data_IF_080073789445
#
_entry.id   IF_080073789445
#
_cell.length_a   1.000
_cell.length_b   1.000
_cell.length_c   1.000
_cell.angle_alpha   90.00
_cell.angle_beta   90.00
_cell.angle_gamma   90.00
#
_symmetry.space_group_name_H-M   'P 1'
#
loop_
_entity.id
_entity.type
_entity.pdbx_description
1 polymer ?
#
# COMPACT_ATOMS: atom_id res chain seq x y z
N UNK A 1 17.96 -11.37 -9.88
CA UNK A 1 16.34 -11.07 -9.75
C UNK A 1 15.97 -10.42 -8.61
N UNK A 2 15.11 -9.83 -8.35
CA UNK A 2 14.68 -8.50 -7.22
C UNK A 2 13.68 -9.17 -7.08
N UNK A 3 12.49 -9.52 -6.14
CA UNK A 3 11.59 -8.74 -5.56
C UNK A 3 11.51 -7.26 -5.24
N UNK A 4 10.46 -6.94 -6.07
CA UNK A 4 9.82 -5.66 -6.05
C UNK A 4 9.36 -5.11 -5.16
N UNK A 5 7.98 -6.35 -5.08
CA UNK A 5 6.62 -5.67 -3.95
C UNK A 5 5.84 -7.05 -4.04
N UNK A 6 4.84 -6.67 -2.67
CA UNK A 6 4.30 -7.81 -3.06
C UNK A 6 2.78 -7.33 -4.22
N UNK A 7 1.75 -7.88 -4.63
CA UNK A 7 1.26 -7.51 -5.22
C UNK A 7 0.15 -8.48 -5.05
N UNK A 8 -1.65 -8.46 -4.51
CA UNK A 8 -2.21 -9.07 -3.95
C UNK A 8 -1.64 -10.44 -3.34
N UNK A 9 -2.01 -11.68 -3.68
CA UNK A 9 -1.49 -13.10 -3.30
C UNK A 9 -0.72 -13.33 -4.29
N UNK A 10 0.62 -12.46 -4.83
CA UNK A 10 1.92 -13.31 -4.83
C UNK A 10 3.10 -11.96 -5.15
N UNK A 11 4.30 -12.04 -5.13
CA UNK A 11 5.37 -10.84 -5.14
C UNK A 11 5.50 -11.08 -6.78
N UNK A 12 5.59 -9.48 -7.16
CA UNK A 12 6.14 -9.22 -8.20
C UNK A 12 8.02 -9.13 -8.04
N UNK A 13 7.97 -9.70 -9.27
CA UNK A 13 9.87 -9.62 -9.62
C UNK A 13 10.27 -9.29 -10.61
N UNK A 14 11.33 -8.36 -10.69
CA UNK A 14 12.29 -7.81 -11.64
C UNK A 14 13.48 -9.09 -12.00
N UNK A 15 13.97 -9.29 -13.15
CA UNK A 15 15.52 -9.90 -13.66
C UNK A 15 15.86 -8.85 -14.10
N UNK A 16 17.52 -8.81 -13.79
CA UNK A 16 18.32 -8.03 -14.40
C UNK A 16 19.51 -9.11 -14.72
N UNK A 17 19.99 -8.17 -16.17
CA UNK A 17 20.81 -8.86 -17.27
C UNK A 17 20.96 -8.10 -18.42
N UNK A 18 21.40 -9.06 -19.37
CA UNK A 18 21.56 -8.94 -20.77
C UNK A 18 20.92 -9.68 -21.13
N UNK A 19 19.88 -10.30 -20.82
CA UNK A 19 19.25 -11.11 -21.33
C UNK A 19 17.67 -10.65 -21.68
N UNK A 20 16.65 -11.51 -22.34
CA UNK A 20 15.25 -10.94 -22.46
C UNK A 20 14.83 -12.21 -21.51
N UNK A 21 13.83 -11.50 -20.25
CA UNK A 21 12.55 -12.08 -20.07
C UNK A 21 11.58 -12.69 -20.78
N UNK A 22 11.86 -13.86 -21.31
CA UNK A 22 10.27 -13.88 -21.78
C UNK A 22 9.71 -15.95 -21.19
N UNK A 23 8.61 -15.88 -22.06
CA UNK A 23 7.75 -16.99 -21.31
C UNK A 23 8.07 -18.52 -21.46
N UNK A 24 9.49 -18.48 -22.39
CA UNK A 24 10.14 -20.00 -22.37
C UNK A 24 11.72 -19.70 -21.67
N UNK A 25 11.79 -19.00 -20.74
CA UNK A 25 12.89 -18.14 -20.49
C UNK A 25 12.88 -18.90 -18.64
N UNK A 26 11.66 -18.48 -18.25
CA UNK A 26 10.66 -18.47 -17.33
C UNK A 26 10.09 -19.85 -17.14
N UNK A 27 10.14 -20.71 -18.04
CA UNK A 27 9.54 -22.00 -17.69
C UNK A 27 10.55 -22.93 -17.49
N UNK A 28 12.22 -21.91 -18.22
CA UNK A 28 13.12 -23.08 -17.91
C UNK A 28 13.47 -22.96 -16.47
N UNK A 29 13.42 -21.86 -15.65
CA UNK A 29 13.57 -21.07 -14.86
C UNK A 29 12.52 -22.16 -13.61
N UNK A 30 11.55 -22.29 -13.95
CA UNK A 30 10.65 -23.25 -13.27
C UNK A 30 10.74 -24.13 -13.20
N UNK A 31 11.12 -24.80 -14.44
CA UNK A 31 11.54 -26.42 -14.16
C UNK A 31 12.63 -26.66 -13.79
N UNK A 32 13.41 -25.93 -13.62
CA UNK A 32 14.81 -25.41 -12.59
C UNK A 32 14.86 -25.56 -11.56
N UNK A 33 13.87 -24.93 -10.51
CA UNK A 33 13.39 -24.78 -9.46
C UNK A 33 12.60 -26.03 -8.86
N UNK A 34 11.26 -26.75 -10.05
CA UNK A 34 10.83 -27.91 -9.61
C UNK A 34 12.05 -28.94 -9.05
N UNK A 35 13.03 -29.11 -10.10
CA UNK A 35 14.35 -30.19 -10.02
C UNK A 35 14.72 -30.45 -9.22
N UNK A 36 15.19 -28.68 -8.40
CA UNK A 36 15.79 -28.85 -7.52
C UNK A 36 15.23 -29.07 -5.92
N UNK A 37 13.21 -28.91 -6.02
CA UNK A 37 12.44 -28.92 -4.78
C UNK A 37 12.54 -30.39 -5.00
N UNK A 38 12.68 -31.54 -5.66
CA UNK A 38 12.54 -32.82 -6.14
C UNK A 38 13.36 -33.06 -5.31
N UNK A 39 15.04 -32.87 -6.14
CA UNK A 39 15.97 -32.87 -5.16
C UNK A 39 16.11 -33.20 -3.56
N UNK A 40 15.32 -32.21 -2.48
CA UNK A 40 15.02 -32.11 -1.43
C UNK A 40 16.81 -31.42 -0.68
N UNK A 41 16.93 -30.68 -1.51
CA UNK A 41 19.17 -29.58 -0.98
C UNK A 41 18.83 -29.38 -0.18
N UNK A 42 19.70 -29.63 0.70
CA UNK A 42 19.84 -28.89 2.31
C UNK A 42 20.16 -27.17 1.85
N UNK A 43 19.32 -26.57 2.56
CA UNK A 43 19.57 -24.96 2.71
C UNK A 43 20.41 -24.92 3.95
N UNK A 44 21.87 -24.58 4.02
CA UNK A 44 22.94 -24.60 4.53
C UNK A 44 22.44 -23.20 5.74
N UNK A 45 22.67 -22.97 6.77
CA UNK A 45 23.06 -21.59 7.63
C UNK A 45 24.19 -21.42 8.25
N UNK A 46 24.45 -20.63 8.00
CA UNK A 46 26.15 -20.06 8.61
C UNK A 46 25.92 -19.11 9.49
N UNK A 47 26.10 -18.85 10.73
CA UNK A 47 26.67 -17.62 11.14
C UNK A 47 28.01 -16.89 11.13
N UNK A 48 28.04 -16.26 10.35
CA UNK A 48 29.47 -15.14 10.76
C UNK A 48 29.29 -13.59 11.22
N UNK A 49 30.76 -13.37 11.12
CA UNK A 49 30.79 -12.18 11.85
C UNK A 49 30.36 -11.27 10.60
N UNK A 50 30.14 -9.76 11.02
CA UNK A 50 29.42 -8.82 9.44
C UNK A 50 29.95 -8.46 8.60
N UNK A 51 31.65 -8.62 9.07
CA UNK A 51 32.80 -8.13 8.59
C UNK A 51 33.14 -8.99 7.37
N UNK A 52 33.09 -10.63 7.92
CA UNK A 52 33.27 -11.42 6.84
C UNK A 52 32.12 -11.56 5.75
N UNK A 53 31.07 -11.52 6.37
CA UNK A 53 29.91 -11.08 5.60
C UNK A 53 29.78 -10.14 4.46
N UNK A 54 30.42 -8.92 4.81
CA UNK A 54 30.49 -7.99 3.67
C UNK A 54 31.90 -7.83 3.22
N UNK A 55 32.51 -8.72 3.39
CA UNK A 55 33.27 -8.90 2.60
C UNK A 55 32.96 -9.67 1.33
N UNK A 56 32.62 -11.36 1.60
CA UNK A 56 32.00 -12.17 0.58
C UNK A 56 30.57 -11.60 -0.09
N UNK A 57 29.88 -11.13 0.26
CA UNK A 57 28.95 -9.94 -0.55
C UNK A 57 29.71 -9.45 -1.33
N UNK A 58 30.50 -8.34 -1.36
CA UNK A 58 30.77 -7.40 -1.96
C UNK A 58 31.91 -8.09 -3.49
N UNK A 59 32.66 -9.53 -2.83
CA UNK A 59 33.29 -10.25 -3.96
C UNK A 59 32.37 -10.69 -5.28
N UNK A 60 30.85 -10.85 -4.48
CA UNK A 60 30.20 -11.74 -5.31
C UNK A 60 28.79 -10.64 -5.92
N UNK A 61 29.37 -9.18 -6.01
CA UNK A 61 28.84 -8.21 -6.57
C UNK A 61 27.58 -7.69 -6.14
N UNK A 62 27.08 -8.32 -4.77
CA UNK A 62 25.80 -7.81 -3.78
C UNK A 62 26.28 -6.55 -3.13
N UNK A 63 26.71 -5.47 -3.57
CA UNK A 63 27.00 -3.91 -2.93
C UNK A 63 25.99 -4.00 -2.19
N UNK A 64 24.84 -3.75 -2.93
CA UNK A 64 23.66 -2.94 -2.44
C UNK A 64 23.49 -4.24 -0.97
N UNK A 65 23.68 -5.30 -0.83
CA UNK A 65 23.24 -6.09 0.47
C UNK A 65 24.35 -6.21 1.80
N UNK A 66 25.76 -5.89 0.93
CA UNK A 66 27.24 -5.27 1.93
C UNK A 66 27.22 -3.84 2.17
N UNK A 67 26.17 -2.96 1.69
CA UNK A 67 25.85 -1.69 2.33
C UNK A 67 24.79 -1.20 3.35
N UNK A 68 24.18 -2.65 2.99
CA UNK A 68 23.16 -2.28 4.05
C UNK A 68 23.22 -3.08 5.32
N UNK A 69 24.45 -4.24 5.63
CA UNK A 69 25.21 -4.53 6.60
C UNK A 69 26.52 -3.58 7.28
N UNK A 70 26.42 -2.78 6.63
CA UNK A 70 27.60 -1.94 7.21
C UNK A 70 26.69 -0.71 8.40
N UNK A 71 25.89 -0.39 8.28
CA UNK A 71 24.53 0.13 9.36
C UNK A 71 23.92 -1.16 10.48
N UNK A 72 24.18 -2.05 10.24
CA UNK A 72 23.41 -2.98 11.36
C UNK A 72 24.28 -3.12 12.14
N UNK A 73 23.53 -3.19 13.61
CA UNK A 73 23.87 -3.05 14.96
C UNK A 73 24.63 -4.77 15.13
N UNK A 74 24.02 -6.03 15.05
CA UNK A 74 24.34 -7.08 14.72
C UNK A 74 26.11 -7.57 14.53
N UNK A 75 26.70 -7.99 15.51
CA UNK A 75 27.95 -8.37 15.02
C UNK A 75 27.98 -9.57 14.23
N UNK A 76 27.11 -10.53 14.30
CA UNK A 76 26.89 -11.64 13.32
C UNK A 76 25.57 -11.66 12.54
N UNK A 77 25.63 -12.09 11.48
CA UNK A 77 24.38 -12.50 10.90
C UNK A 77 24.33 -13.92 9.92
N UNK A 78 23.35 -14.37 9.31
CA UNK A 78 22.78 -15.22 9.14
C UNK A 78 23.32 -15.42 7.45
N UNK A 79 24.32 -16.04 6.78
CA UNK A 79 24.30 -16.62 5.14
C UNK A 79 24.02 -17.81 5.06
N UNK A 80 23.26 -18.16 4.16
CA UNK A 80 22.25 -19.68 3.33
C UNK A 80 23.16 -19.46 2.33
N UNK A 81 23.21 -20.83 2.25
CA UNK A 81 24.09 -21.58 1.03
C UNK A 81 23.06 -22.79 0.40
N UNK A 82 22.94 -22.61 -0.76
CA UNK A 82 22.16 -23.27 -1.34
C UNK A 82 22.28 -23.76 -2.92
N UNK A 83 22.98 -25.38 -3.30
CA UNK A 83 23.94 -25.67 -4.32
C UNK A 83 25.08 -24.60 -4.97
N UNK A 84 25.98 -24.70 -4.21
CA UNK A 84 26.90 -23.29 -3.68
C UNK A 84 26.80 -22.30 -4.01
N UNK A 85 25.58 -21.68 -4.17
CA UNK A 85 25.22 -20.03 -4.18
C UNK A 85 24.74 -19.92 -2.98
N UNK A 86 25.76 -18.63 -2.31
CA UNK A 86 25.19 -18.25 -1.05
C UNK A 86 25.43 -16.66 -1.07
N UNK A 87 23.79 -16.92 -0.35
CA UNK A 87 23.31 -15.19 0.18
C UNK A 87 23.37 -14.84 1.57
N UNK A 88 22.76 -14.02 2.19
CA UNK A 88 22.04 -13.35 2.67
C UNK A 88 20.42 -13.03 3.28
N UNK A 89 20.36 -13.94 4.22
CA UNK A 89 18.54 -13.67 4.35
C UNK A 89 18.56 -13.66 6.06
N UNK A 90 17.96 -12.45 6.40
CA UNK A 90 17.13 -12.21 7.21
C UNK A 90 16.84 -13.10 8.48
N UNK A 91 15.96 -13.31 7.80
CA UNK A 91 14.63 -14.56 8.40
C UNK A 91 15.15 -16.10 8.99
N UNK A 92 14.22 -17.21 8.40
CA UNK A 92 14.59 -18.58 8.97
C UNK A 92 14.42 -18.88 7.52
N UNK A 93 15.16 -19.98 7.01
CA UNK A 93 14.62 -20.45 5.86
C UNK A 93 14.50 -21.82 6.30
N UNK A 94 13.40 -22.99 5.64
CA UNK A 94 13.44 -24.00 5.79
C UNK A 94 14.35 -24.83 5.42
N UNK A 95 15.03 -26.36 6.49
CA UNK A 95 16.05 -26.94 6.24
C UNK A 95 15.78 -27.34 5.07
N UNK A 96 15.42 -27.89 3.81
CA UNK A 96 15.85 -28.16 2.53
C UNK A 96 14.71 -27.54 1.38
N UNK A 97 14.73 -27.87 0.20
CA UNK A 97 14.15 -27.26 -0.80
C UNK A 97 12.70 -28.16 -1.44
N UNK A 98 12.55 -29.20 -0.40
CA UNK A 98 11.70 -30.18 -0.25
C UNK A 98 10.34 -29.82 0.33
N UNK A 99 10.52 -28.74 0.87
CA UNK A 99 9.10 -27.64 1.70
C UNK A 99 8.38 -27.26 0.73
N UNK A 100 9.70 -26.57 -0.76
CA UNK A 100 8.95 -25.17 -1.56
C UNK A 100 8.05 -25.89 -2.75
N UNK A 101 7.28 -26.93 -2.54
CA UNK A 101 6.44 -27.57 -3.38
C UNK A 101 5.41 -26.67 -4.30
N UNK A 102 5.28 -26.00 -3.39
CA UNK A 102 4.33 -24.72 -4.19
C UNK A 102 4.15 -23.65 -4.78
N UNK A 103 4.40 -23.41 -6.00
CA UNK A 103 4.77 -22.38 -6.45
C UNK A 103 4.04 -22.07 -8.14
N UNK A 104 4.34 -20.95 -8.77
CA UNK A 104 3.86 -20.42 -9.89
C UNK A 104 4.71 -19.60 -10.30
N UNK A 105 5.65 -19.89 -11.47
CA UNK A 105 5.89 -18.59 -12.39
C UNK A 105 5.11 -17.74 -13.27
N UNK A 106 4.94 -16.75 -13.72
CA UNK A 106 4.14 -16.29 -14.44
C UNK A 106 4.67 -15.30 -14.80
N UNK A 107 4.83 -14.63 -16.50
CA UNK A 107 4.99 -13.74 -17.15
C UNK A 107 4.08 -12.37 -16.66
N UNK A 108 4.77 -11.00 -16.10
CA UNK A 108 3.94 -9.83 -16.05
C UNK A 108 4.54 -8.48 -16.01
N UNK A 109 3.75 -7.75 -17.11
CA UNK A 109 4.59 -6.46 -17.08
C UNK A 109 5.99 -6.75 -17.68
N UNK A 110 6.63 -5.52 -17.47
CA UNK A 110 8.11 -5.72 -17.43
C UNK A 110 8.88 -6.57 -16.36
N UNK A 111 8.36 -7.39 -16.22
CA UNK A 111 8.92 -8.42 -15.01
C UNK A 111 7.71 -9.68 -14.78
N UNK A 112 8.14 -10.44 -13.53
CA UNK A 112 7.46 -11.85 -13.41
C UNK A 112 6.75 -11.79 -12.18
N UNK A 113 5.83 -12.67 -11.81
CA UNK A 113 5.19 -12.96 -10.96
C UNK A 113 5.52 -14.29 -10.15
N UNK A 114 6.01 -14.36 -8.96
CA UNK A 114 6.18 -15.06 -8.30
C UNK A 114 4.74 -15.37 -7.25
N UNK A 115 3.93 -16.85 -7.49
CA UNK A 115 2.81 -16.80 -6.90
C UNK A 115 2.86 -18.16 -5.75
N UNK A 116 2.91 -17.42 -4.47
CA UNK A 116 2.45 -18.89 -3.58
C UNK A 116 1.31 -19.32 -2.84
N UNK A 117 1.13 -20.70 -2.33
CA UNK A 117 -0.28 -20.76 -1.59
C UNK A 117 -0.60 -19.46 -0.75
N UNK A 118 -1.89 -19.46 -0.27
CA UNK A 118 -2.45 -19.05 0.53
C UNK A 118 -2.23 -19.73 1.95
N UNK A 119 -2.15 -19.09 3.28
CA UNK A 119 -2.62 -19.62 4.62
C UNK A 119 -3.61 -20.83 4.70
N UNK A 120 -4.65 -20.39 4.41
CA UNK A 120 -5.56 -21.39 4.47
C UNK A 120 -5.50 -22.70 3.66
N UNK A 121 -5.16 -22.61 2.58
CA UNK A 121 -4.79 -23.75 1.92
C UNK A 121 -2.79 -23.81 1.07
N UNK A 122 -2.63 -24.01 1.95
CA UNK A 122 -0.60 -24.34 1.79
C UNK A 122 -0.19 -25.36 0.49
N UNK A 123 -1.29 -26.22 0.20
CA UNK A 123 -1.36 -27.08 -0.88
C UNK A 123 -1.46 -26.90 -2.12
N UNK A 124 -1.85 -25.38 -2.34
CA UNK A 124 -2.39 -24.65 -3.77
C UNK A 124 -2.60 -23.97 -4.20
N UNK A 125 -1.58 -23.32 -5.28
CA UNK A 125 -1.44 -22.38 -5.79
C UNK A 125 -2.71 -21.65 -6.29
N UNK A 126 -3.25 -20.14 -5.47
CA UNK A 126 -4.16 -19.98 -5.99
C UNK A 126 -4.48 -18.85 -7.44
N UNK A 127 -5.89 -18.62 -7.99
CA UNK A 127 -5.94 -18.17 -9.01
C UNK A 127 -5.65 -16.61 -8.66
N UNK A 128 -4.54 -15.88 -9.78
CA UNK A 128 -3.74 -14.74 -9.23
C UNK A 128 -5.09 -13.16 -10.28
N UNK A 129 -5.68 -12.59 -9.24
CA UNK A 129 -6.26 -11.54 -9.78
C UNK A 129 -4.89 -10.16 -9.39
N UNK A 130 -4.47 -9.38 -10.15
CA UNK A 130 -3.73 -8.34 -9.65
C UNK A 130 -4.98 -6.57 -9.86
N UNK A 131 -4.60 -6.21 -9.07
CA UNK A 131 -4.88 -4.80 -8.89
C UNK A 131 -4.31 -4.12 -10.10
N UNK A 132 -4.65 -3.92 -10.74
CA UNK A 132 -3.32 -2.95 -11.68
C UNK A 132 -3.10 -1.26 -11.65
N UNK A 133 -4.44 -1.12 -10.96
CA UNK A 133 -4.13 0.41 -10.14
C UNK A 133 -3.05 0.59 -9.04
N UNK A 134 -3.44 -1.13 -8.66
CA UNK A 134 -2.33 -0.72 -6.91
C UNK A 134 -0.57 -1.22 -7.58
N UNK A 135 -0.69 -2.24 -8.85
CA UNK A 135 0.73 -2.55 -9.47
C UNK A 135 0.80 -1.14 -10.06
N UNK A 136 0.25 -0.38 -10.96
CA UNK A 136 0.55 1.20 -11.52
C UNK A 136 1.40 1.95 -10.18
N UNK A 137 0.71 2.14 -9.37
CA UNK A 137 1.06 3.33 -8.08
C UNK A 137 2.89 2.85 -7.63
N UNK A 138 2.36 1.46 -7.39
CA UNK A 138 3.55 0.68 -6.71
C UNK A 138 5.01 0.97 -7.46
N UNK A 139 4.81 0.71 -8.88
CA UNK A 139 5.98 0.46 -9.87
C UNK A 139 6.63 2.14 -9.99
N UNK A 140 5.66 2.97 -10.13
CA UNK A 140 5.96 4.14 -10.65
C UNK A 140 6.38 4.66 -8.92
N UNK A 141 6.19 4.40 -8.31
CA UNK A 141 6.97 5.10 -6.88
C UNK A 141 8.63 4.64 -6.80
N UNK A 142 8.52 3.17 -7.22
CA UNK A 142 9.95 2.98 -7.40
C UNK A 142 11.05 2.95 -8.78
N UNK A 143 10.13 3.66 -9.59
CA UNK A 143 10.99 4.75 -10.94
C UNK A 143 11.16 5.82 -10.48
N UNK A 144 10.35 6.76 -9.26
CA UNK A 144 10.77 8.26 -8.52
C UNK A 144 11.45 7.89 -8.25
N UNK A 145 11.71 6.78 -6.80
CA UNK A 145 12.97 7.13 -5.89
C UNK A 145 13.99 6.62 -6.78
N UNK A 146 14.29 5.70 -7.47
CA UNK A 146 15.32 5.69 -8.40
C UNK A 146 15.70 6.75 -9.07
N UNK A 147 15.16 7.56 -8.93
CA UNK A 147 15.59 8.74 -9.36
C UNK A 147 15.86 9.91 -8.84
N UNK A 148 16.08 9.30 -7.57
CA UNK A 148 16.77 10.36 -6.02
C UNK A 148 17.99 9.63 -6.11
N UNK A 149 18.68 8.43 -7.03
CA UNK A 149 19.31 7.86 -6.24
C UNK A 149 19.34 6.65 -4.93
N UNK A 150 17.81 6.60 -4.46
CA UNK A 150 17.63 5.56 -3.69
C UNK A 150 17.08 4.32 -3.84
N UNK A 151 17.80 3.22 -4.43
CA UNK A 151 17.04 1.96 -4.72
C UNK A 151 17.11 0.94 -3.27
N UNK A 152 17.43 1.21 -2.75
CA UNK A 152 17.46 0.30 -1.09
C UNK A 152 17.82 0.55 0.02
N UNK A 153 17.61 0.47 1.31
CA UNK A 153 17.51 0.92 2.62
C UNK A 153 18.86 1.38 2.83
N UNK A 154 20.14 1.06 1.99
CA UNK A 154 21.97 0.76 2.24
C UNK A 154 22.11 2.36 2.00
N UNK A 155 21.49 2.84 0.48
CA UNK A 155 21.85 3.97 0.06
C UNK A 155 21.30 4.96 1.10
N UNK A 156 19.96 5.47 1.61
CA UNK A 156 19.12 5.80 2.31
C UNK A 156 19.95 5.83 3.79
N UNK A 157 20.45 4.56 4.23
CA UNK A 157 21.48 5.09 5.27
C UNK A 157 22.75 6.24 5.09
N UNK A 158 23.17 5.80 3.98
CA UNK A 158 24.26 6.39 3.91
C UNK A 158 24.04 7.65 3.70
N UNK A 159 23.00 8.52 3.01
CA UNK A 159 22.43 9.71 2.78
C UNK A 159 22.01 10.32 4.29
N UNK A 160 21.17 9.30 5.66
CA UNK A 160 21.26 9.79 6.76
C UNK A 160 22.36 9.83 7.26
N UNK A 161 23.28 8.91 7.13
CA UNK A 161 24.57 8.82 8.21
C UNK A 161 25.67 10.33 7.54
N UNK A 162 25.27 10.71 6.43
CA UNK A 162 26.29 11.95 5.98
C UNK A 162 25.69 12.90 6.25
N UNK A 163 24.09 12.87 6.92
CA UNK A 163 23.41 14.52 7.79
C UNK A 163 22.80 15.07 6.65
N UNK A 164 22.33 14.46 5.42
CA UNK A 164 21.55 15.17 4.09
C UNK A 164 20.37 14.55 4.44
N UNK A 165 19.61 14.16 5.64
CA UNK A 165 18.34 13.47 5.62
C UNK A 165 17.40 14.67 5.94
N UNK A 166 17.61 15.84 5.73
CA UNK A 166 16.89 16.83 6.14
C UNK A 166 16.43 17.03 4.52
N UNK A 167 17.22 17.16 3.40
CA UNK A 167 17.64 17.34 2.28
C UNK A 167 15.84 16.41 1.13
N UNK A 168 16.84 15.10 1.87
CA UNK A 168 15.27 14.23 1.32
C UNK A 168 14.29 14.12 1.71
N UNK A 169 13.81 14.51 2.85
CA UNK A 169 12.27 14.67 3.38
C UNK A 169 11.82 15.79 2.78
N UNK A 170 12.77 17.01 2.46
CA UNK A 170 12.20 18.48 1.65
C UNK A 170 11.66 17.72 0.54
N UNK A 171 12.28 16.90 -0.40
CA UNK A 171 12.27 16.46 -1.78
C UNK A 171 11.01 15.43 -1.67
N UNK A 172 11.15 14.80 -0.88
CA UNK A 172 9.84 13.71 -0.84
C UNK A 172 8.47 14.34 -0.43
N UNK A 173 8.52 15.48 0.95
CA UNK A 173 7.14 16.08 0.81
C UNK A 173 6.94 17.20 -0.40
N UNK A 174 8.03 17.70 -1.34
CA UNK A 174 7.96 18.17 -2.17
C UNK A 174 7.31 17.52 -3.23
N UNK A 175 7.64 16.97 -3.74
CA UNK A 175 7.10 15.71 -4.35
C UNK A 175 5.19 15.11 -3.77
N UNK A 176 5.38 14.90 -2.90
CA UNK A 176 4.12 14.74 -2.19
C UNK A 176 2.94 15.56 -2.83
N UNK A 177 3.74 16.33 -2.44
CA UNK A 177 2.04 18.19 -2.09
C UNK A 177 2.24 18.37 -3.75
N UNK A 178 3.35 17.83 -4.50
CA UNK A 178 3.38 18.32 -6.35
C UNK A 178 1.92 17.20 -6.48
N UNK A 179 1.85 15.44 -5.88
CA UNK A 179 0.67 14.67 -6.60
C UNK A 179 -0.54 15.29 -5.93
N UNK A 180 -0.84 15.84 -4.85
CA UNK A 180 -1.76 16.05 -4.25
C UNK A 180 -2.41 17.21 -5.14
N UNK A 181 -1.50 18.07 -5.60
CA UNK A 181 -1.64 18.77 -6.77
C UNK A 181 -2.27 18.48 -7.82
N UNK A 182 -1.57 17.76 -8.70
CA UNK A 182 -2.08 16.65 -9.38
C UNK A 182 -3.74 16.25 -9.74
N UNK A 183 -4.04 15.28 -8.69
CA UNK A 183 -4.75 14.95 -8.24
C UNK A 183 -6.03 16.20 -8.27
N UNK A 184 -5.89 17.43 -7.19
CA UNK A 184 -6.91 18.37 -7.41
C UNK A 184 -7.28 18.84 -8.83
N UNK A 185 -6.20 19.14 -9.69
CA UNK A 185 -6.21 19.35 -11.07
C UNK A 185 -7.13 19.03 -11.57
N UNK A 186 -6.80 17.34 -11.48
CA UNK A 186 -7.55 16.54 -12.37
C UNK A 186 -9.50 16.31 -11.45
N UNK A 187 -9.19 16.93 -10.35
CA UNK A 187 -11.22 16.80 -9.96
C UNK A 187 -11.56 18.06 -10.39
N UNK A 188 -10.82 18.97 -10.42
CA UNK A 188 -11.02 20.27 -11.29
C UNK A 188 -11.48 20.37 -12.24
N UNK A 189 -11.02 20.08 -13.14
CA UNK A 189 -10.78 19.38 -14.70
C UNK A 189 -12.33 19.09 -14.92
N UNK A 190 -12.88 18.04 -13.92
CA UNK A 190 -14.39 17.37 -13.81
C UNK A 190 -15.22 17.75 -13.50
N UNK A 191 -16.29 18.64 -14.43
CA UNK A 191 -16.86 19.30 -13.55
C UNK A 191 -18.44 18.93 -12.56
N UNK A 192 -18.03 17.50 -13.10
CA UNK A 192 -19.61 16.59 -12.42
C UNK A 192 -19.47 16.04 -10.86
N UNK A 193 -17.98 16.19 -10.93
CA UNK A 193 -17.48 15.66 -9.42
C UNK A 193 -18.09 16.69 -8.06
N UNK A 194 -18.65 15.93 -7.49
CA UNK A 194 -18.96 16.80 -5.96
C UNK A 194 -18.67 16.55 -4.95
N UNK A 195 -18.30 14.76 -4.80
CA UNK A 195 -18.15 14.39 -3.68
C UNK A 195 -15.80 13.41 -4.26
N UNK A 196 -15.31 13.48 -3.65
CA UNK A 196 -14.73 13.08 -3.64
C UNK A 196 -13.90 11.92 -2.17
N UNK A 197 -14.27 10.71 -2.33
CA UNK A 197 -14.45 9.69 -1.61
C UNK A 197 -12.73 9.38 -1.36
N UNK A 198 -12.09 9.54 -0.09
CA UNK A 198 -10.88 9.04 0.56
C UNK A 198 -11.20 7.83 1.32
N UNK A 199 -10.36 6.60 0.85
CA UNK A 199 -10.22 5.27 2.05
C UNK A 199 -8.88 5.01 2.14
N UNK A 200 -8.95 4.31 3.40
CA UNK A 200 -7.20 3.28 3.12
C UNK A 200 -7.55 2.78 4.70
N UNK A 201 -6.73 1.81 5.13
CA UNK A 201 -6.49 1.41 6.76
C UNK A 201 -6.80 2.41 7.57
N UNK A 202 -6.63 2.05 8.44
CA UNK A 202 -6.12 2.70 10.26
C UNK A 202 -4.95 3.22 9.84
N UNK A 203 -4.63 4.70 10.38
CA UNK A 203 -3.92 5.18 10.53
C UNK A 203 -2.58 5.49 9.14
N UNK A 204 -3.40 5.37 7.94
CA UNK A 204 -3.02 5.33 6.50
C UNK A 204 -2.58 7.01 6.43
N UNK A 205 -3.11 8.15 7.55
CA UNK A 205 -2.85 9.25 7.24
C UNK A 205 -4.35 9.93 6.36
N UNK A 206 -5.42 9.57 6.43
CA UNK A 206 -6.35 9.78 5.41
C UNK A 206 -7.22 11.09 5.80
N UNK A 207 -7.23 11.64 7.18
CA UNK A 207 -7.19 12.99 7.03
C UNK A 207 -6.15 13.72 7.20
N UNK A 208 -5.36 13.50 7.36
CA UNK A 208 -3.90 14.26 7.06
C UNK A 208 -3.79 14.54 5.55
N UNK A 209 -4.60 13.72 4.62
CA UNK A 209 -4.47 14.05 3.33
C UNK A 209 -5.71 14.66 2.87
N UNK A 210 -6.46 14.27 3.42
CA UNK A 210 -8.08 15.10 3.06
C UNK A 210 -8.16 16.89 3.11
N UNK A 211 -7.10 16.85 4.23
CA UNK A 211 -6.95 18.32 4.82
C UNK A 211 -6.05 19.19 3.42
N UNK A 212 -4.95 18.10 3.19
CA UNK A 212 -3.82 18.93 2.16
C UNK A 212 -4.54 18.94 0.76
N UNK A 213 -5.50 17.63 0.04
CA UNK A 213 -5.71 17.99 -0.59
C UNK A 213 -6.99 18.97 -0.75
N UNK A 214 -7.73 19.05 0.26
CA UNK A 214 -8.63 20.37 0.34
C UNK A 214 -7.77 21.96 -0.02
N UNK A 215 -6.39 22.40 0.47
CA UNK A 215 -5.88 23.16 0.46
C UNK A 215 -5.82 23.62 -0.86
N UNK A 216 -5.32 22.11 -1.77
CA UNK A 216 -4.71 22.20 -3.13
C UNK A 216 -6.21 22.20 -4.19
N UNK A 217 -7.31 21.73 -3.74
CA UNK A 217 -8.33 21.97 -4.42
C UNK A 217 -9.17 23.62 -4.16
N UNK A 218 -8.36 24.61 -3.08
CA UNK A 218 -8.77 25.38 -2.93
C UNK A 218 -8.03 26.21 -4.08
N UNK A 219 -6.58 26.19 -4.25
CA UNK A 219 -5.86 26.85 -4.46
C UNK A 219 -6.26 26.28 -6.50
N UNK A 220 -6.84 25.65 -7.23
CA UNK A 220 -8.14 25.55 -8.08
C UNK A 220 -9.13 25.89 -8.33
N UNK A 221 -9.46 26.80 -7.10
CA UNK A 221 -10.72 27.60 -7.25
C UNK A 221 -12.08 26.83 -6.95
N UNK A 222 -12.02 25.49 -6.39
CA UNK A 222 -13.04 24.92 -5.91
C UNK A 222 -13.57 25.71 -4.30
N UNK A 223 -14.52 24.76 -3.25
CA UNK A 223 -14.69 25.26 -2.09
C UNK A 223 -15.08 23.65 -1.62
N UNK A 224 -13.87 23.44 -0.73
CA UNK A 224 -13.64 21.43 -0.37
C UNK A 224 -14.80 21.79 0.69
N UNK A 225 -15.03 21.09 1.37
CA UNK A 225 -16.19 20.94 2.74
C UNK A 225 -15.51 19.18 3.44
N UNK A 226 -14.39 19.39 4.31
CA UNK A 226 -13.79 18.05 4.94
C UNK A 226 -14.94 17.24 5.71
N UNK A 227 -15.81 16.14 5.43
CA UNK A 227 -16.14 15.63 6.23
C UNK A 227 -15.44 13.88 6.61
N UNK A 228 -15.86 13.78 7.89
CA UNK A 228 -15.31 12.22 8.26
C UNK A 228 -16.83 11.35 8.45
N UNK A 229 -16.81 10.25 7.92
CA UNK A 229 -17.81 9.37 7.64
C UNK A 229 -18.01 8.96 9.22
N UNK A 230 -16.63 9.06 9.88
CA UNK A 230 -16.89 8.68 11.43
C UNK A 230 -17.94 9.49 12.47
N UNK A 231 -18.61 10.27 11.82
CA UNK A 231 -19.88 11.08 12.35
C UNK A 231 -21.08 10.39 11.82
N UNK A 232 -21.09 9.44 11.16
CA UNK A 232 -21.99 8.96 10.64
C UNK A 232 -21.92 7.45 11.15
N UNK A 233 -21.34 6.89 12.19
CA UNK A 233 -21.73 5.71 13.44
C UNK A 233 -23.13 5.96 13.73
N UNK A 234 -23.52 4.78 13.70
CA UNK A 234 -24.51 4.47 15.05
C UNK A 234 -24.13 4.37 15.96
N UNK A 235 -25.23 4.76 17.22
CA UNK A 235 -24.91 5.05 18.44
C UNK A 235 -24.42 3.18 18.79
N UNK A 236 -23.20 3.62 19.41
CA UNK A 236 -22.52 2.50 20.21
C UNK A 236 -23.45 1.32 20.29
N UNK A 237 -24.42 1.61 20.89
CA UNK A 237 -25.50 0.11 21.69
C UNK A 237 -26.46 -0.39 20.62
N UNK A 238 -26.74 0.14 19.37
CA UNK A 238 -27.44 0.20 18.28
C UNK A 238 -26.13 -0.95 17.26
N UNK A 239 -24.83 -1.28 17.79
CA UNK A 239 -23.49 -1.48 16.68
C UNK A 239 -23.80 -3.05 16.74
N UNK A 240 -24.07 -3.36 15.38
CA UNK A 240 -23.99 -4.63 15.30
C UNK A 240 -22.60 -5.60 16.30
N UNK A 241 -23.07 -7.00 16.28
CA UNK A 241 -21.95 -7.74 17.22
C UNK A 241 -21.46 -8.70 15.85
N UNK A 242 -20.10 -9.14 16.02
CA UNK A 242 -19.30 -10.28 15.41
C UNK A 242 -19.80 -11.73 15.83
N UNK A 243 -18.92 -12.81 15.23
CA UNK A 243 -19.27 -13.87 15.93
C UNK A 243 -19.21 -14.41 17.60
N UNK A 244 -18.22 -13.41 18.02
CA UNK A 244 -17.33 -13.25 19.20
C UNK A 244 -18.46 -12.94 20.09
N UNK A 245 -19.37 -11.70 19.95
CA UNK A 245 -20.22 -11.13 20.31
C UNK A 245 -19.76 -9.76 20.66
N UNK A 246 -18.88 -9.36 20.50
CA UNK A 246 -18.10 -8.36 20.03
C UNK A 246 -18.91 -7.24 19.38
N UNK A 247 -18.41 -5.65 19.81
CA UNK A 247 -19.28 -4.64 18.72
C UNK A 247 -17.87 -4.71 17.58
N UNK A 248 -19.20 -5.51 16.19
CA UNK A 248 -18.05 -4.81 15.26
C UNK A 248 -18.07 -3.35 14.59
N UNK A 249 -17.14 -2.69 14.78
CA UNK A 249 -16.95 -1.12 14.32
C UNK A 249 -16.75 -1.18 12.93
N UNK A 250 -15.84 -1.88 12.56
CA UNK A 250 -14.97 -1.78 10.99
C UNK A 250 -16.26 -2.56 10.41
N UNK A 251 -17.27 -3.04 10.28
CA UNK A 251 -18.10 -3.37 9.62
C UNK A 251 -18.84 -2.16 9.12
N UNK A 252 -19.37 -2.39 7.62
CA UNK A 252 -20.38 -1.45 7.31
C UNK A 252 -21.66 -1.39 8.43
N UNK A 253 -22.10 -2.32 8.96
CA UNK A 253 -23.27 -2.17 9.42
C UNK A 253 -23.02 -1.29 10.91
N UNK A 254 -21.84 -1.18 11.19
CA UNK A 254 -22.09 0.05 12.50
C UNK A 254 -21.66 1.56 11.69
N UNK A 255 -22.10 1.78 10.22
CA UNK A 255 -22.52 2.93 9.80
C UNK A 255 -23.99 3.01 9.68
N UNK A 256 -24.85 4.46 9.94
CA UNK A 256 -26.00 4.63 9.12
C UNK A 256 -25.96 5.40 8.30
N UNK A 257 -25.90 4.39 6.86
CA UNK A 257 -25.75 4.47 5.56
C UNK A 257 -26.71 4.65 4.73
N UNK A 258 -28.25 4.74 6.08
CA UNK A 258 -29.77 5.43 5.12
C UNK A 258 -29.05 6.87 5.34
N UNK A 259 -28.93 7.05 6.66
CA UNK A 259 -28.66 8.83 6.61
C UNK A 259 -27.78 9.70 6.31
N UNK A 260 -26.31 8.79 6.32
CA UNK A 260 -25.42 9.65 4.94
C UNK A 260 -26.01 9.53 3.89
N UNK A 261 -26.50 8.07 3.27
CA UNK A 261 -27.06 8.90 1.74
C UNK A 261 -27.92 10.01 1.80
N UNK A 262 -29.07 9.80 2.30
CA UNK A 262 -30.22 10.88 2.67
C UNK A 262 -29.18 12.02 2.70
N UNK A 263 -28.52 12.18 3.28
CA UNK A 263 -28.15 13.66 3.89
C UNK A 263 -27.15 14.19 2.50
N UNK A 264 -26.21 13.11 1.95
CA UNK A 264 -25.29 13.31 0.52
C UNK A 264 -26.57 13.89 -0.70
N UNK A 265 -27.43 12.94 -0.69
CA UNK A 265 -28.50 13.70 -1.89
C UNK A 265 -28.97 14.28 -1.69
N UNK A 266 -29.62 15.42 -0.01
CA UNK A 266 -29.89 16.58 0.18
C UNK A 266 -29.18 17.53 -0.31
N UNK A 267 -27.71 17.19 0.35
CA UNK A 267 -27.06 18.59 -0.01
C UNK A 267 -26.67 18.94 -1.78
N UNK A 268 -26.43 17.22 -2.81
CA UNK A 268 -26.37 17.64 -4.28
C UNK A 268 -27.37 18.33 -4.96
N UNK A 269 -28.70 17.76 -3.69
CA UNK A 269 -30.02 18.86 -4.49
C UNK A 269 -29.94 20.61 -3.62
N UNK A 270 -28.85 20.90 -3.29
CA UNK A 270 -28.64 22.20 -2.64
C UNK A 270 -29.47 22.61 -2.05
N UNK A 271 -30.27 21.12 -0.69
CA UNK A 271 -30.55 21.73 0.24
C UNK A 271 -30.06 22.07 1.26
N UNK A 272 -30.35 22.55 1.98
CA UNK A 272 -29.59 22.66 3.58
C UNK A 272 -29.96 21.53 4.65
N UNK A 273 -28.20 21.06 5.05
CA UNK A 273 -28.62 19.62 6.06
C UNK A 273 -28.22 19.93 7.04
N UNK A 274 -28.69 19.83 8.28
CA UNK A 274 -27.75 19.64 9.83
C UNK A 274 -26.80 18.49 9.93
N UNK A 275 -25.38 18.79 10.12
CA UNK A 275 -24.26 18.01 10.09
C UNK A 275 -24.30 17.43 11.63
N UNK A 276 -24.08 15.49 11.10
CA UNK A 276 -24.31 15.24 12.24
C UNK A 276 -22.51 14.96 13.10
N UNK A 277 -22.29 15.06 13.94
CA UNK A 277 -21.14 14.91 14.95
C UNK A 277 -21.21 13.56 15.63
N UNK A 278 -19.92 12.38 15.78
CA UNK A 278 -20.19 11.45 16.31
C UNK A 278 -19.25 11.95 18.12
N UNK A 279 -20.00 11.60 19.05
CA UNK A 279 -19.42 11.77 20.35
C UNK A 279 -18.74 10.21 20.90
N UNK A 280 -17.52 10.58 20.94
CA UNK A 280 -16.58 9.24 20.60
C UNK A 280 -16.60 8.74 22.37
N UNK A 281 -16.72 9.59 23.08
CA UNK A 281 -16.48 9.68 24.92
C UNK A 281 -17.97 9.12 25.34
N UNK A 282 -19.02 9.52 24.59
CA UNK A 282 -20.10 8.83 25.20
C UNK A 282 -20.90 7.90 24.01
N UNK A 283 -20.35 7.58 22.69
CA UNK A 283 -20.55 6.32 22.27
C UNK A 283 -22.01 7.20 21.35
N UNK A 284 -22.20 8.39 20.95
CA UNK A 284 -23.33 8.75 20.34
C UNK A 284 -23.08 9.69 19.41
N UNK A 285 -24.00 9.86 18.05
CA UNK A 285 -24.36 10.91 17.55
C UNK A 285 -25.15 12.39 18.01
N UNK A 286 -24.41 13.15 18.04
CA UNK A 286 -24.87 14.65 18.22
C UNK A 286 -25.25 15.38 17.19
N UNK A 287 -26.47 16.49 17.02
CA UNK A 287 -26.67 17.62 15.93
C UNK A 287 -25.84 18.90 17.19
N UNK A 288 -24.59 19.65 16.82
CA UNK A 288 -24.51 20.82 16.96
C UNK A 288 -25.02 22.00 16.79
N UNK A 289 -25.78 21.73 15.47
CA UNK A 289 -26.49 23.40 14.54
C UNK A 289 -25.66 23.85 13.83
N UNK A 290 -24.19 22.79 13.15
CA UNK A 290 -23.50 22.76 12.26
C UNK A 290 -24.40 22.66 11.03
N UNK A 291 -24.53 24.00 10.04
CA UNK A 291 -25.75 23.56 8.88
C UNK A 291 -24.76 23.47 7.69
N UNK A 292 -24.80 22.68 6.40
CA UNK A 292 -24.27 22.74 5.28
C UNK A 292 -25.19 22.80 4.24
N UNK A 293 -25.08 24.06 3.04
CA UNK A 293 -25.88 23.94 1.98
C UNK A 293 -24.69 24.12 0.83
N UNK A 294 -24.86 23.13 -0.48
CA UNK A 294 -23.89 23.18 -1.68
C UNK A 294 -24.34 24.20 -2.53
N UNK A 295 -23.17 24.87 -3.25
CA UNK A 295 -23.54 26.26 -3.75
C UNK A 295 -22.47 25.40 -5.05
N UNK A 296 -22.50 26.74 -6.06
CA UNK A 296 -21.68 25.98 -7.23
C UNK A 296 -20.22 26.13 -7.11
N UNK A 297 -19.82 24.84 -7.33
CA UNK A 297 -17.89 24.84 -7.20
C UNK A 297 -17.61 24.68 -5.39
N UNK A 298 -18.68 24.08 -4.71
CA UNK A 298 -18.47 23.23 -3.75
C UNK A 298 -18.33 21.39 -3.70
N UNK A 299 -17.34 20.76 -3.21
CA UNK A 299 -16.74 19.49 -3.22
C UNK A 299 -16.68 19.04 -1.65
N UNK A 300 -17.28 18.23 -1.49
CA UNK A 300 -17.49 17.59 -0.36
C UNK A 300 -16.20 16.55 -0.22
N UNK A 301 -14.91 16.77 0.74
CA UNK A 301 -13.83 15.97 0.63
C UNK A 301 -14.90 14.96 2.18
N UNK A 302 -14.72 13.74 1.51
CA UNK A 302 -15.14 12.63 2.60
C UNK A 302 -14.23 11.25 2.72
N UNK A 303 -13.64 10.97 3.71
CA UNK A 303 -12.76 10.48 4.17
C UNK A 303 -13.18 9.73 5.39
N UNK A 304 -12.82 8.22 5.04
CA UNK A 304 -13.13 6.84 5.99
C UNK A 304 -13.15 5.43 5.66
N UNK A 305 -13.10 4.38 5.92
CA UNK A 305 -12.67 3.09 6.06
C UNK A 305 -13.66 2.87 4.71
N UNK A 306 -14.68 2.80 4.54
CA UNK A 306 -15.90 2.40 3.88
C UNK A 306 -16.18 3.00 2.71
N UNK A 307 -15.45 4.64 2.20
CA UNK A 307 -15.80 5.11 1.25
C UNK A 307 -15.25 5.20 -0.34
N UNK A 308 -14.67 3.95 -0.41
CA UNK A 308 -14.43 3.10 -1.63
C UNK A 308 -15.65 1.76 -1.94
N UNK A 309 -16.33 1.55 -0.16
CA UNK A 309 -17.44 0.89 -0.71
C UNK A 309 -18.54 1.07 -1.12
N UNK A 310 -19.46 0.95 -2.74
CA UNK A 310 -20.15 1.29 -3.27
C UNK A 310 -21.68 1.16 -2.64
N UNK A 311 -21.49 0.21 -1.79
CA UNK A 311 -23.09 0.30 -0.60
C UNK A 311 -22.80 1.19 -0.13
N UNK A 312 -22.00 1.59 0.78
CA UNK A 312 -21.81 2.85 1.48
C UNK A 312 -22.11 3.77 0.88
N UNK A 313 -22.20 4.60 -0.55
CA UNK A 313 -22.81 5.49 -1.03
C UNK A 313 -23.22 5.23 -2.19
N UNK A 314 -24.12 4.17 -1.58
CA UNK A 314 -25.61 3.62 -3.34
C UNK A 314 -25.85 4.52 -3.76
N UNK A 315 -26.71 5.76 -2.91
CA UNK A 315 -27.78 6.47 -3.96
C UNK A 315 -27.26 7.86 -4.62
N UNK A 316 -25.17 7.75 -4.80
CA UNK A 316 -25.02 8.80 -5.43
C UNK A 316 -24.61 8.93 -6.43
N UNK A 317 -24.50 9.27 -7.42
CA UNK A 317 -24.02 8.94 -8.98
C UNK A 317 -22.52 8.68 -9.28
N UNK A 318 -22.81 7.83 -9.63
CA UNK A 318 -20.93 7.59 -10.23
C UNK A 318 -20.08 8.36 -10.63
N UNK A 319 -21.09 9.07 -11.24
CA UNK A 319 -20.23 10.39 -12.33
C UNK A 319 -19.86 11.51 -11.10
N UNK A 320 -20.54 11.48 -10.37
CA UNK A 320 -19.97 12.49 -9.18
C UNK A 320 -18.44 12.53 -8.41
N UNK A 321 -18.48 11.15 -8.15
CA UNK A 321 -17.66 10.58 -7.23
C UNK A 321 -16.17 10.53 -7.65
N UNK A 322 -15.28 10.99 -7.42
CA UNK A 322 -13.87 10.82 -7.24
C UNK A 322 -13.33 9.90 -6.16
N UNK A 323 -12.62 8.52 -6.50
CA UNK A 323 -12.47 8.20 -5.49
C UNK A 323 -10.69 7.51 -5.35
N UNK A 324 -10.30 8.08 -4.18
CA UNK A 324 -9.13 7.97 -3.86
C UNK A 324 -8.91 6.87 -2.66
N UNK A 325 -7.77 5.56 -3.12
CA UNK A 325 -7.41 4.90 -2.40
C UNK A 325 -5.79 5.18 -1.41
N UNK A 326 -5.56 5.53 -0.34
CA UNK A 326 -4.31 5.42 0.58
C UNK A 326 -3.87 4.86 1.01
N UNK A 327 -2.62 3.88 0.92
CA UNK A 327 -1.69 3.49 1.85
C UNK A 327 -0.40 3.34 2.34
N UNK A 328 -0.65 3.18 2.99
CA UNK A 328 1.56 3.33 3.60
C UNK A 328 1.90 2.64 3.10
N UNK A 329 1.28 1.50 2.15
CA UNK A 329 2.29 0.22 1.18
C UNK A 329 3.37 0.71 0.32
N UNK A 330 3.19 1.58 0.06
CA UNK A 330 3.79 2.92 -1.49
C UNK A 330 5.31 3.41 -0.81
N UNK A 331 5.23 3.59 0.69
CA UNK A 331 6.51 3.66 1.48
C UNK A 331 7.06 2.33 1.74
N UNK A 332 6.79 1.36 1.19
CA UNK A 332 7.81 -0.19 1.26
C UNK A 332 9.40 0.25 0.29
N UNK A 333 10.01 0.98 0.51
CA UNK A 333 11.28 1.26 -0.04
C UNK A 333 12.27 0.12 0.94
N UNK A 334 11.03 -0.19 1.48
CA UNK A 334 12.40 -1.42 2.56
C UNK A 334 11.83 -2.71 2.32
N UNK A 335 12.08 -3.26 1.33
CA UNK A 335 12.09 -4.83 1.05
C UNK A 335 13.78 -4.87 1.57
N UNK A 336 13.42 -5.28 3.10
CA UNK A 336 14.32 -6.42 3.81
C UNK A 336 14.79 -7.54 3.29
#
# INVERSE_FOLDING_TARGET
>A
VRVEFSLSNALFCKAYGSFALDADLLAQVEKRVRALVDQALPIEKRAVDIEEAMAFLKGNGMEDKARLLKYRISSRVNLYTLDGFTDYFYGYMVPDTGYLKWFALEPFEDGFILRLPALENPEQVGAFTPSMKVFRAMHDAEGRTASMDISNVGEMDDIVASGNATQLILAHEALMEKRIGDIAEEIAARKDVRFVMIAGPSSSGKTTFSHRLSTQLLACGLRPHPIATDNYFRNREDTPRDANGQYDFEGLGAMDVEQFNSDMSRLLKGETVDMPTFNFKKGVREYNGEKLTLGDGDVLVIEGIHCLNDEFSHSLPKESKYKIYISCLTLSLIHI
#
